data_IF_727250173086
#
_entry.id   IF_727250173086
#
_cell.length_a   1.000
_cell.length_b   1.000
_cell.length_c   1.000
_cell.angle_alpha   90.00
_cell.angle_beta   90.00
_cell.angle_gamma   90.00
#
_symmetry.space_group_name_H-M   'P 1'
#
loop_
_entity.id
_entity.type
_entity.pdbx_description
1 polymer ?
#
# COMPACT_ATOMS: atom_id res chain seq x y z
N UNK A 1 -23.88 51.14 12.79
CA UNK A 1 -23.43 49.72 13.13
C UNK A 1 -21.63 50.25 12.66
N UNK A 2 -21.05 50.33 13.73
CA UNK A 2 -19.52 50.47 13.64
C UNK A 2 -19.16 48.83 13.31
N UNK A 3 -18.82 48.54 11.69
CA UNK A 3 -17.58 47.45 11.75
C UNK A 3 -16.63 47.54 12.47
N UNK A 4 -16.60 46.84 13.41
CA UNK A 4 -15.24 46.59 14.33
C UNK A 4 -14.29 46.31 13.43
N UNK A 5 -12.88 47.06 13.12
CA UNK A 5 -12.28 46.40 12.32
C UNK A 5 -11.15 45.86 12.93
N UNK A 6 -10.98 45.76 14.38
CA UNK A 6 -10.53 44.25 14.79
C UNK A 6 -11.18 42.65 14.48
N UNK A 7 -12.08 43.23 14.30
CA UNK A 7 -12.86 41.33 14.57
C UNK A 7 -12.66 41.63 13.05
N UNK A 8 -12.74 42.31 12.09
CA UNK A 8 -12.48 41.84 10.26
C UNK A 8 -10.99 41.34 10.25
N UNK A 9 -9.90 42.17 11.06
CA UNK A 9 -8.69 41.53 10.34
C UNK A 9 -8.33 39.89 10.80
N UNK A 10 -9.34 39.88 12.36
CA UNK A 10 -8.77 38.46 13.12
C UNK A 10 -9.87 37.28 11.99
N UNK A 11 -10.40 38.29 11.03
CA UNK A 11 -11.49 37.00 10.40
C UNK A 11 -10.58 36.66 9.02
N UNK A 12 -9.80 37.52 8.54
CA UNK A 12 -9.23 37.62 7.64
C UNK A 12 -7.65 36.92 7.65
N UNK A 13 -6.70 37.72 8.78
CA UNK A 13 -6.18 36.36 8.93
C UNK A 13 -6.32 34.93 9.49
N UNK A 14 -7.57 34.56 10.07
CA UNK A 14 -7.81 33.19 10.07
C UNK A 14 -8.24 32.91 8.36
N UNK A 15 -9.12 33.24 7.56
CA UNK A 15 -9.00 32.56 6.07
C UNK A 15 -7.50 32.38 5.59
N UNK A 16 -6.50 33.26 5.81
CA UNK A 16 -5.53 33.51 5.19
C UNK A 16 -4.52 31.98 5.81
N UNK A 17 -4.72 31.66 7.26
CA UNK A 17 -4.32 30.53 7.48
C UNK A 17 -4.87 29.38 7.37
N UNK A 18 -6.34 29.24 6.67
CA UNK A 18 -6.89 28.06 6.68
C UNK A 18 -6.50 28.11 5.01
N UNK A 19 -6.59 28.78 3.88
CA UNK A 19 -5.72 29.15 3.29
C UNK A 19 -4.53 27.98 2.57
N UNK A 20 -3.70 29.06 3.72
CA UNK A 20 -1.95 27.84 3.81
C UNK A 20 -1.80 26.91 3.91
N UNK A 21 -2.73 26.70 5.24
CA UNK A 21 -3.19 25.01 5.75
C UNK A 21 -3.35 24.18 4.39
N UNK A 22 -4.30 24.50 3.47
CA UNK A 22 -4.94 23.89 2.60
C UNK A 22 -3.71 23.70 1.30
N UNK A 23 -2.94 24.75 1.09
CA UNK A 23 -2.27 24.81 0.23
C UNK A 23 -1.06 23.97 0.85
N UNK A 24 -0.63 23.91 1.74
CA UNK A 24 0.57 23.09 2.28
C UNK A 24 -0.03 21.46 2.49
N UNK A 25 -1.26 21.52 2.36
CA UNK A 25 -1.57 19.68 2.85
C UNK A 25 -1.92 19.43 1.70
N UNK A 26 -2.61 20.06 0.09
CA UNK A 26 -2.54 19.90 -0.85
C UNK A 26 -0.54 19.32 -1.89
N UNK A 27 -0.21 20.02 -1.49
CA UNK A 27 1.39 20.04 -2.06
C UNK A 27 2.02 18.99 -1.05
N UNK A 28 1.82 18.73 0.08
CA UNK A 28 2.27 17.88 0.42
C UNK A 28 1.39 16.18 0.59
N UNK A 29 0.23 15.80 0.23
CA UNK A 29 0.14 14.81 -0.54
C UNK A 29 1.00 14.41 -1.04
N UNK A 30 1.70 13.71 -0.63
CA UNK A 30 2.37 12.44 -1.32
C UNK A 30 1.43 11.34 -2.32
N UNK A 31 1.74 11.91 -3.44
CA UNK A 31 1.17 11.22 -4.62
C UNK A 31 1.95 10.12 -4.52
N UNK A 32 2.07 8.89 -3.88
CA UNK A 32 2.78 7.75 -4.21
C UNK A 32 3.18 7.52 -5.71
N UNK A 33 4.12 7.17 -6.13
CA UNK A 33 4.26 6.90 -7.41
C UNK A 33 5.09 5.84 -7.73
N UNK A 34 4.49 5.74 -8.96
CA UNK A 34 5.19 3.74 -9.10
C UNK A 34 6.66 4.00 -9.46
N UNK A 35 7.57 3.25 -9.03
CA UNK A 35 8.81 3.20 -9.02
C UNK A 35 9.68 2.03 -9.94
N UNK A 36 11.20 2.01 -10.14
CA UNK A 36 11.12 1.14 -10.93
C UNK A 36 10.80 -0.33 -10.52
N UNK A 37 10.37 -1.21 -11.53
CA UNK A 37 10.16 -2.80 -11.04
C UNK A 37 11.70 -3.59 -11.45
N UNK A 38 12.86 -2.90 -11.43
CA UNK A 38 14.29 -3.86 -11.77
C UNK A 38 14.68 -4.43 -10.61
N UNK A 39 14.49 -3.77 -9.19
CA UNK A 39 14.25 -4.83 -7.92
C UNK A 39 13.44 -5.00 -7.40
N UNK A 40 13.57 -6.22 -6.41
CA UNK A 40 12.10 -7.05 -5.88
C UNK A 40 11.67 -5.66 -5.05
N UNK A 41 12.21 -4.89 -4.21
CA UNK A 41 11.35 -3.82 -3.61
C UNK A 41 10.57 -2.84 -4.35
N UNK A 42 10.87 -2.57 -5.36
CA UNK A 42 10.31 -2.01 -6.32
C UNK A 42 8.50 -2.42 -6.71
N UNK A 43 8.71 -3.87 -7.33
CA UNK A 43 7.81 -4.77 -7.72
C UNK A 43 6.48 -4.47 -5.86
N UNK A 44 7.53 -4.84 -5.09
CA UNK A 44 7.12 -5.21 -3.36
C UNK A 44 5.93 -3.69 -3.65
N UNK A 45 6.56 -2.73 -3.26
CA UNK A 45 6.19 -1.45 -3.56
C UNK A 45 5.00 -0.89 -4.72
N UNK A 46 5.14 -1.11 -5.63
CA UNK A 46 4.57 -0.86 -6.74
C UNK A 46 3.08 -2.09 -7.22
N UNK A 47 3.07 -3.03 -6.51
CA UNK A 47 1.84 -3.88 -5.98
C UNK A 47 0.84 -3.19 -4.76
N UNK A 48 1.52 -2.73 -3.90
CA UNK A 48 1.06 -2.13 -2.86
C UNK A 48 0.59 -1.37 -2.91
N UNK A 49 0.69 -0.01 -4.29
CA UNK A 49 0.32 0.96 -4.64
C UNK A 49 -0.98 0.45 -5.37
N UNK A 50 -0.50 -0.35 -6.48
CA UNK A 50 -1.82 -0.98 -7.34
C UNK A 50 -2.71 -0.61 -6.80
N UNK A 51 -2.86 -1.42 -5.30
CA UNK A 51 -4.25 -2.38 -4.88
C UNK A 51 -4.44 -1.22 -4.04
N UNK A 52 -3.56 -0.39 -3.14
CA UNK A 52 -4.32 0.72 -2.48
C UNK A 52 -5.25 1.67 -3.69
N UNK A 53 -5.19 1.35 -4.77
CA UNK A 53 -5.77 2.89 -5.43
C UNK A 53 -6.72 1.84 -6.48
N UNK A 54 -7.06 0.74 -5.95
CA UNK A 54 -8.00 -0.21 -6.82
C UNK A 54 -7.60 -0.61 -8.04
N UNK A 55 -6.19 -0.31 -8.67
CA UNK A 55 -5.63 -0.71 -9.56
C UNK A 55 -5.25 -2.48 -9.59
N UNK A 56 -6.60 -3.21 -9.48
CA UNK A 56 -6.49 -4.58 -9.70
C UNK A 56 -5.99 -5.05 -10.76
N UNK A 57 -5.85 -4.68 -12.03
CA UNK A 57 -5.35 -5.24 -13.25
C UNK A 57 -4.01 -5.50 -12.72
N UNK A 58 -3.55 -3.96 -13.09
CA UNK A 58 -1.94 -3.93 -12.25
C UNK A 58 -1.38 -4.47 -11.46
N UNK A 59 -2.18 -4.92 -9.91
CA UNK A 59 -1.82 -5.34 -9.21
C UNK A 59 -1.63 -6.97 -9.69
N UNK A 60 -2.24 -7.63 -10.03
CA UNK A 60 -2.52 -9.08 -10.55
C UNK A 60 -1.50 -9.47 -11.50
N UNK A 61 -0.87 -8.05 -12.31
CA UNK A 61 0.27 -8.23 -13.10
C UNK A 61 1.55 -8.63 -12.27
N UNK A 62 1.91 -8.22 -11.28
CA UNK A 62 2.44 -8.50 -10.54
C UNK A 62 2.61 -10.05 -10.10
N UNK A 63 1.86 -10.64 -9.88
CA UNK A 63 1.79 -11.96 -9.15
C UNK A 63 2.35 -12.98 -10.05
N UNK A 64 3.46 -13.88 -9.61
CA UNK A 64 3.99 -14.92 -10.33
C UNK A 64 3.22 -16.10 -10.77
N UNK A 65 3.68 -16.49 -12.03
CA UNK A 65 2.87 -17.60 -13.02
C UNK A 65 3.27 -18.67 -12.55
N UNK A 66 2.92 -19.34 -11.31
CA UNK A 66 2.71 -20.65 -10.59
C UNK A 66 1.66 -21.41 -10.76
N UNK A 67 1.86 -22.73 -10.07
CA UNK A 67 0.70 -23.47 -10.02
C UNK A 67 -0.24 -22.76 -9.17
N UNK A 68 -1.52 -23.33 -8.93
CA UNK A 68 -2.60 -22.61 -8.04
C UNK A 68 -3.10 -20.90 -7.82
N UNK A 69 -2.07 -20.57 -8.92
CA UNK A 69 -2.18 -19.36 -8.94
C UNK A 69 -3.68 -18.64 -9.04
N UNK A 70 -4.27 -17.72 -8.50
CA UNK A 70 -5.79 -17.20 -8.38
C UNK A 70 -6.04 -16.55 -9.63
N UNK A 71 -7.29 -17.13 -10.36
CA UNK A 71 -7.82 -16.41 -11.53
C UNK A 71 -7.86 -14.68 -11.07
N UNK A 72 -7.48 -14.11 -11.99
CA UNK A 72 -8.35 -12.06 -11.96
C UNK A 72 -9.65 -12.39 -11.50
N UNK A 73 -10.30 -12.75 -11.55
CA UNK A 73 -11.68 -12.85 -10.75
C UNK A 73 -11.75 -13.03 -8.98
N UNK A 74 -10.66 -14.62 -9.20
CA UNK A 74 -10.56 -14.28 -7.58
C UNK A 74 -9.95 -13.61 -6.76
N UNK A 75 -8.65 -12.94 -7.63
CA UNK A 75 -8.21 -11.92 -6.93
C UNK A 75 -8.66 -10.73 -6.40
N UNK A 76 -9.57 -10.36 -7.53
CA UNK A 76 -10.51 -8.86 -7.57
C UNK A 76 -11.46 -9.16 -6.47
N UNK A 77 -12.07 -10.32 -6.42
CA UNK A 77 -13.25 -10.69 -5.56
C UNK A 77 -12.91 -10.30 -3.98
N UNK A 78 -11.81 -11.34 -3.58
CA UNK A 78 -10.94 -11.15 -2.30
C UNK A 78 -10.70 -9.63 -2.00
N UNK A 79 -10.34 -8.65 -2.43
CA UNK A 79 -10.23 -7.56 -2.00
C UNK A 79 -11.93 -7.13 -1.89
N UNK A 80 -12.59 -6.67 -2.91
CA UNK A 80 -14.20 -6.33 -2.99
C UNK A 80 -14.86 -6.62 -1.94
N UNK A 81 -14.85 -8.40 -1.55
CA UNK A 81 -15.22 -8.58 -0.56
C UNK A 81 -15.03 -8.73 1.00
N UNK A 82 -13.51 -7.53 0.72
CA UNK A 82 -13.08 -7.26 2.24
C UNK A 82 -12.55 -8.80 2.56
N UNK A 83 -12.35 -9.63 2.34
CA UNK A 83 -11.46 -10.93 2.61
C UNK A 83 -10.00 -10.60 2.77
N UNK A 84 -9.66 -10.28 1.91
CA UNK A 84 -8.09 -8.91 1.87
C UNK A 84 -8.65 -7.71 1.90
N UNK A 85 -8.18 -6.91 3.11
CA UNK A 85 -8.18 -5.67 3.67
C UNK A 85 -6.95 -4.46 3.43
N UNK A 86 -6.78 -4.00 3.03
CA UNK A 86 -5.15 -3.01 3.09
C UNK A 86 -5.71 -1.81 3.97
N UNK A 87 -7.21 -1.51 4.33
CA UNK A 87 -7.59 -0.36 5.02
C UNK A 87 -7.16 -0.60 6.33
N UNK A 88 -7.23 1.24 6.82
CA UNK A 88 -6.36 0.91 8.20
C UNK A 88 -4.86 0.74 8.67
N UNK A 89 -4.20 0.16 7.45
CA UNK A 89 -2.48 -0.38 7.77
C UNK A 89 -1.95 0.97 6.83
N UNK A 90 -1.05 1.70 7.16
CA UNK A 90 0.20 1.78 6.66
C UNK A 90 1.56 1.03 5.94
N UNK A 91 1.94 0.69 5.04
CA UNK A 91 2.97 -0.17 4.38
C UNK A 91 4.58 0.53 4.60
N UNK A 92 5.11 -0.42 4.98
CA UNK A 92 6.79 0.71 4.75
C UNK A 92 7.48 -0.72 4.62
N UNK A 93 7.73 -0.54 2.85
CA UNK A 93 8.42 -1.39 2.59
C UNK A 93 10.12 -1.44 2.59
N UNK A 94 10.82 -2.36 3.22
CA UNK A 94 12.26 -2.34 3.87
C UNK A 94 13.32 -2.99 2.19
N UNK A 95 13.94 -3.80 3.11
CA UNK A 95 15.24 -4.45 2.39
C UNK A 95 14.82 -5.07 1.18
N UNK A 96 15.84 -5.78 0.43
CA UNK A 96 15.67 -6.60 0.17
C UNK A 96 16.87 -7.68 0.41
N UNK A 97 16.54 -9.64 0.72
CA UNK A 97 17.53 -10.10 0.38
C UNK A 97 17.17 -11.16 -0.93
N UNK A 98 18.52 -10.98 -1.99
CA UNK A 98 18.23 -11.68 -3.01
C UNK A 98 19.27 -13.17 -3.37
N UNK A 99 18.58 -14.27 -3.67
CA UNK A 99 19.26 -15.29 -3.66
C UNK A 99 18.69 -16.02 -4.88
N UNK A 100 19.74 -15.82 -5.58
CA UNK A 100 19.59 -16.31 -7.39
C UNK A 100 18.64 -15.67 -7.53
N UNK A 101 17.32 -17.10 -8.12
CA UNK A 101 16.06 -16.63 -8.65
C UNK A 101 14.92 -16.56 -7.58
N UNK A 102 15.15 -15.80 -6.47
CA UNK A 102 14.55 -15.92 -5.22
C UNK A 102 14.44 -14.39 -4.36
N UNK A 103 14.08 -13.64 -4.17
CA UNK A 103 13.98 -12.56 -3.45
C UNK A 103 13.05 -12.40 -1.91
N UNK A 104 13.66 -11.82 -0.98
CA UNK A 104 12.52 -12.04 0.01
C UNK A 104 12.97 -10.51 0.55
N UNK A 105 11.48 -9.55 0.44
CA UNK A 105 11.61 -8.43 1.02
C UNK A 105 11.34 -7.98 2.53
N UNK A 106 11.36 -7.21 3.24
CA UNK A 106 11.04 -6.83 4.30
C UNK A 106 9.41 -5.98 4.37
N UNK A 107 8.53 -6.33 4.92
CA UNK A 107 7.41 -5.26 4.69
C UNK A 107 6.65 -5.07 6.13
N UNK A 108 6.70 -3.75 6.49
CA UNK A 108 6.37 -3.38 7.83
C UNK A 108 4.74 -2.98 7.69
N UNK A 109 4.08 -3.54 8.21
CA UNK A 109 2.52 -3.19 8.41
C UNK A 109 2.32 -2.76 9.98
N UNK A 110 1.87 -1.20 9.48
CA UNK A 110 2.02 -0.23 10.58
C UNK A 110 0.58 -0.04 10.93
N UNK A 111 -0.34 -0.40 11.87
CA UNK A 111 -1.47 -0.14 12.13
C UNK A 111 -1.68 1.00 13.00
N UNK A 112 -2.41 1.73 11.81
CA UNK A 112 -2.98 2.67 12.32
C UNK A 112 -3.70 3.01 13.44
N UNK A 113 -3.36 3.37 14.71
CA UNK A 113 -4.48 3.54 15.72
C UNK A 113 -5.50 4.30 15.57
N UNK A 114 -6.93 4.10 15.98
CA UNK A 114 -8.01 5.41 16.09
C UNK A 114 -7.47 6.28 16.89
N UNK A 115 -6.65 6.01 18.13
CA UNK A 115 -6.40 7.40 18.59
C UNK A 115 -5.09 7.72 18.52
N UNK A 116 -4.69 9.34 18.85
CA UNK A 116 -3.93 9.51 17.74
C UNK A 116 -2.58 9.67 19.16
N UNK A 117 -2.88 9.32 20.65
CA UNK A 117 -1.89 9.27 21.36
C UNK A 117 -1.28 7.89 21.53
N UNK A 118 -1.98 6.91 20.98
CA UNK A 118 -1.43 5.36 20.51
C UNK A 118 -0.23 5.16 19.82
N UNK A 119 0.63 4.77 20.23
CA UNK A 119 1.72 4.37 19.61
C UNK A 119 1.66 3.24 18.85
N UNK A 120 1.43 3.26 17.27
CA UNK A 120 0.74 2.11 16.71
C UNK A 120 1.45 0.76 16.23
N UNK A 121 0.99 -0.30 16.38
CA UNK A 121 1.99 -1.65 16.23
C UNK A 121 2.62 -1.93 14.81
N UNK A 122 3.57 -1.99 14.84
CA UNK A 122 4.68 -2.16 14.37
C UNK A 122 4.53 -3.61 13.71
N UNK A 123 3.93 -4.60 12.66
CA UNK A 123 4.26 -6.12 12.33
C UNK A 123 4.84 -5.94 11.19
N UNK A 124 6.50 -6.67 11.25
CA UNK A 124 7.08 -7.19 10.28
C UNK A 124 6.77 -8.19 9.48
N UNK A 125 6.60 -8.20 8.44
CA UNK A 125 6.56 -9.44 7.51
C UNK A 125 7.39 -9.71 6.65
N UNK A 126 7.36 -10.66 5.73
CA UNK A 126 8.19 -10.53 4.44
C UNK A 126 7.31 -11.10 3.05
N UNK A 127 7.44 -10.09 2.09
CA UNK A 127 7.26 -10.68 0.79
C UNK A 127 8.20 -11.46 -0.26
N UNK A 128 7.75 -12.17 -0.51
CA UNK A 128 8.84 -13.47 -1.26
C UNK A 128 8.60 -13.49 -2.97
N UNK A 129 9.19 -13.19 -3.47
CA UNK A 129 9.31 -12.61 -5.18
C UNK A 129 10.20 -13.79 -6.14
N UNK A 130 9.67 -14.71 -7.24
CA UNK A 130 10.25 -15.01 -7.46
C UNK A 130 10.95 -14.41 -9.47
N UNK A 131 11.66 -14.91 -9.79
CA UNK A 131 12.51 -14.27 -10.89
C UNK A 131 12.27 -14.98 -12.45
N UNK A 132 10.97 -14.84 -13.08
CA UNK A 132 10.23 -15.07 -14.40
C UNK A 132 10.45 -14.18 -15.67
N UNK A 133 10.90 -14.60 -16.51
CA UNK A 133 11.15 -13.56 -17.85
C UNK A 133 12.15 -13.15 -17.96
N UNK A 134 12.90 -12.95 -16.52
CA UNK A 134 13.99 -11.64 -16.36
C UNK A 134 13.41 -10.30 -15.38
N UNK A 135 12.11 -10.62 -15.11
CA UNK A 135 11.40 -9.59 -14.09
C UNK A 135 11.17 -10.53 -12.78
N UNK A 136 10.99 -9.74 -11.46
CA UNK A 136 10.90 -10.02 -10.41
C UNK A 136 9.10 -10.31 -10.37
N UNK A 137 8.67 -11.29 -10.04
CA UNK A 137 6.66 -11.62 -9.62
C UNK A 137 6.61 -12.21 -7.98
N UNK A 138 5.88 -11.72 -7.65
CA UNK A 138 5.34 -11.93 -6.39
C UNK A 138 4.57 -13.63 -6.42
N UNK A 139 5.30 -13.89 -5.25
CA UNK A 139 4.84 -15.61 -4.74
C UNK A 139 4.20 -15.35 -3.63
N UNK A 140 4.10 -14.54 -2.58
CA UNK A 140 4.01 -14.55 -1.22
C UNK A 140 3.59 -12.62 -0.68
N UNK A 141 2.88 -12.47 -0.23
CA UNK A 141 2.71 -10.99 0.27
C UNK A 141 2.22 -11.31 2.47
N UNK A 142 2.07 -10.25 2.88
CA UNK A 142 1.43 -10.56 3.74
C UNK A 142 0.38 -10.67 3.79
N UNK A 143 -0.51 -12.17 4.30
CA UNK A 143 -1.46 -12.24 4.28
C UNK A 143 -2.75 -11.19 5.23
N UNK A 144 -4.03 -11.76 4.77
CA UNK A 144 -5.22 -10.72 5.32
C UNK A 144 -5.32 -9.16 4.49
N UNK A 145 -3.92 -8.78 4.26
CA UNK A 145 -3.83 -7.26 4.39
C UNK A 145 -3.54 -7.12 2.42
N UNK A 146 -2.64 -7.67 1.94
CA UNK A 146 -2.43 -7.62 0.81
C UNK A 146 -2.28 -9.21 0.10
N UNK A 147 -2.57 -10.43 0.70
CA UNK A 147 -2.85 -11.41 0.56
C UNK A 147 -3.97 -12.43 0.34
N UNK A 148 -4.71 -13.22 0.01
CA UNK A 148 -5.35 -14.36 0.78
C UNK A 148 -4.69 -15.26 0.31
N UNK A 149 -4.64 -15.64 1.93
CA UNK A 149 -4.49 -17.09 2.45
C UNK A 149 -4.06 -18.53 1.53
N UNK A 150 -5.39 -18.23 0.73
CA UNK A 150 -5.64 -19.30 -0.37
C UNK A 150 -5.03 -19.82 -1.72
N UNK A 151 -4.19 -18.38 -1.35
CA UNK A 151 -4.05 -18.26 -2.88
C UNK A 151 -2.28 -19.12 -3.18
N UNK A 152 -1.99 -19.74 -3.91
CA UNK A 152 -0.49 -20.85 -4.42
C UNK A 152 -0.72 -21.85 -3.16
N UNK A 153 -2.12 -21.91 -3.07
CA UNK A 153 -1.86 -23.66 -1.79
C UNK A 153 -2.52 -24.46 -2.48
N UNK A 154 -2.32 -25.97 -2.48
CA UNK A 154 -2.70 -27.50 -2.79
C UNK A 154 -3.74 -27.30 -2.06
N UNK A 155 -4.74 -26.86 -2.97
CA UNK A 155 -6.19 -27.45 -2.31
C UNK A 155 -6.38 -28.82 -2.14
N UNK A 156 -6.43 -29.52 -0.36
CA UNK A 156 -6.67 -30.77 -0.59
C UNK A 156 -7.96 -31.33 -1.39
N UNK A 157 -7.12 -32.13 -2.08
CA UNK A 157 -8.12 -33.20 -3.15
C UNK A 157 -9.17 -33.96 -2.03
#
# INVERSE_FOLDING_TARGET
MKQDRFLTGILIGIAVLVVVALVVFFIRRDTQTYISEDVPEGVVHNYVLAVLNDDYDRAYGYLADLENKPTFEQFREAFVTGVVNPNNSAVDVGNSEINDDTASVEVAIIYNPSDPFSTGYRDVQRAILVRQDEAWKLSSMPTYYFWDYSWYQDLPK
#
